data_IF_932866390815
#
_entry.id   IF_932866390815
#
_cell.length_a   1.000
_cell.length_b   1.000
_cell.length_c   1.000
_cell.angle_alpha   90.00
_cell.angle_beta   90.00
_cell.angle_gamma   90.00
#
_symmetry.space_group_name_H-M   'P 1'
#
loop_
_entity.id
_entity.type
_entity.pdbx_description
1 polymer ?
#
# COMPACT_ATOMS: atom_id res chain seq x y z
N UNK A 1 -7.88 4.67 -3.77
CA UNK A 1 -8.53 3.97 -2.84
C UNK A 1 -7.80 4.75 -1.61
N UNK A 2 -8.99 4.68 -0.27
CA UNK A 2 -8.42 4.95 0.70
C UNK A 2 -9.00 4.02 1.87
N UNK A 3 -8.51 3.76 3.25
CA UNK A 3 -9.18 3.33 4.17
C UNK A 3 -8.42 3.95 5.62
N UNK A 4 -9.46 4.23 6.42
CA UNK A 4 -9.25 4.20 7.67
C UNK A 4 -8.55 3.53 8.75
N UNK A 5 -7.03 3.61 9.15
CA UNK A 5 -6.37 2.80 9.61
C UNK A 5 -6.02 3.66 11.22
N UNK A 6 -6.35 3.16 12.60
CA UNK A 6 -6.36 2.96 13.80
C UNK A 6 -4.48 3.28 13.72
N UNK A 7 -4.84 4.55 14.75
CA UNK A 7 -3.05 4.68 15.26
C UNK A 7 -3.17 4.64 16.27
N UNK A 8 -1.25 4.54 16.61
CA UNK A 8 -0.77 4.00 18.38
C UNK A 8 -2.07 5.19 19.15
N UNK A 9 -2.18 6.05 18.88
CA UNK A 9 -3.06 7.18 20.11
C UNK A 9 -4.30 6.77 19.89
N UNK A 10 -5.21 6.08 19.34
CA UNK A 10 -6.66 5.87 19.14
C UNK A 10 -7.05 6.59 18.07
N UNK A 11 -6.31 7.19 17.18
CA UNK A 11 -7.05 8.01 16.49
C UNK A 11 -7.21 7.26 14.72
N UNK A 12 -8.13 7.67 13.95
CA UNK A 12 -8.12 7.11 13.06
C UNK A 12 -7.10 7.37 11.74
N UNK A 13 -6.39 7.39 10.89
CA UNK A 13 -5.09 7.65 9.69
C UNK A 13 -6.12 7.39 8.65
N UNK A 14 -5.84 8.12 7.25
CA UNK A 14 -6.66 8.22 5.93
C UNK A 14 -5.72 7.59 5.69
N UNK A 15 -5.36 6.84 4.89
CA UNK A 15 -4.54 5.65 4.24
C UNK A 15 -5.04 5.89 2.50
N UNK A 16 -3.87 5.97 2.08
CA UNK A 16 -4.31 6.25 0.39
C UNK A 16 -3.34 5.43 -0.21
N UNK A 17 -4.37 4.66 -1.48
CA UNK A 17 -3.24 4.29 -2.56
C UNK A 17 -2.94 4.90 -3.66
N UNK A 18 -2.20 5.58 -4.02
CA UNK A 18 -2.00 6.59 -5.05
C UNK A 18 -1.25 5.99 -6.57
N UNK A 19 -2.46 5.75 -7.68
CA UNK A 19 -1.72 4.79 -8.81
C UNK A 19 -2.41 6.17 -9.90
N UNK A 20 -0.90 6.41 -10.78
CA UNK A 20 -1.01 7.29 -11.97
C UNK A 20 -1.25 6.36 -12.70
N UNK A 21 -2.77 6.43 -13.74
CA UNK A 21 -2.75 5.54 -14.84
C UNK A 21 -2.10 6.05 -16.24
N UNK A 22 -1.19 5.08 -15.89
CA UNK A 22 0.22 4.19 -17.27
C UNK A 22 -0.11 3.72 -18.12
N UNK A 23 0.57 3.71 -19.25
CA UNK A 23 0.33 3.19 -20.58
C UNK A 23 0.13 0.90 -19.82
N UNK A 24 0.98 1.09 -19.06
CA UNK A 24 0.97 -0.16 -18.91
C UNK A 24 0.23 -0.85 -17.87
N UNK A 25 -0.25 0.47 -16.66
CA UNK A 25 -1.05 0.22 -16.17
C UNK A 25 -2.48 -0.56 -16.95
N UNK A 26 -2.75 0.20 -17.74
CA UNK A 26 -3.97 0.35 -18.80
C UNK A 26 -4.15 -0.77 -19.23
N UNK A 27 -2.90 -1.52 -19.78
CA UNK A 27 -2.51 -2.58 -20.60
C UNK A 27 -2.85 -4.26 -19.50
N UNK A 28 -2.66 -3.84 -18.43
CA UNK A 28 -3.33 -4.80 -17.00
C UNK A 28 -4.76 -5.01 -16.94
N UNK A 29 -5.40 -3.61 -16.87
CA UNK A 29 -6.56 -3.38 -16.86
C UNK A 29 -7.30 -4.14 -17.85
N UNK A 30 -6.90 -3.67 -19.01
CA UNK A 30 -7.17 -4.06 -20.41
C UNK A 30 -7.51 -5.83 -20.51
N UNK A 31 -6.48 -6.44 -20.01
CA UNK A 31 -5.50 -8.13 -20.31
C UNK A 31 -5.60 -8.51 -18.80
N UNK A 32 -6.74 -8.08 -18.22
CA UNK A 32 -7.34 -8.59 -16.85
C UNK A 32 -6.43 -8.86 -15.95
N UNK A 33 -4.91 -8.44 -15.95
CA UNK A 33 -4.24 -8.83 -15.37
C UNK A 33 -3.84 -7.67 -13.50
N UNK A 34 -4.94 -7.06 -13.24
CA UNK A 34 -5.14 -6.52 -12.29
C UNK A 34 -4.50 -7.00 -11.13
N UNK A 35 -3.89 -8.43 -10.79
CA UNK A 35 -3.55 -8.53 -9.75
C UNK A 35 -1.61 -8.33 -9.61
N UNK A 36 -0.88 -7.60 -10.83
CA UNK A 36 0.09 -7.56 -11.31
C UNK A 36 0.46 -5.62 -10.78
N UNK A 37 -0.83 -4.61 -10.54
CA UNK A 37 -0.78 -3.72 -10.59
C UNK A 37 -0.25 -3.03 -9.55
N UNK A 38 -0.55 -3.91 -7.92
CA UNK A 38 0.87 -3.50 -6.88
C UNK A 38 1.94 -3.76 -6.90
N UNK A 39 2.77 -4.74 -7.76
CA UNK A 39 3.60 -4.52 -7.81
C UNK A 39 4.57 -3.80 -9.00
N UNK A 40 3.54 -3.45 -9.70
CA UNK A 40 4.14 -2.09 -10.72
C UNK A 40 4.37 -0.77 -9.91
N UNK A 41 3.22 -0.72 -8.93
CA UNK A 41 3.33 0.64 -8.20
C UNK A 41 4.61 0.96 -7.00
N UNK A 42 4.61 -0.53 -6.56
CA UNK A 42 5.95 -0.94 -5.47
C UNK A 42 7.10 -0.85 -6.39
N UNK A 43 7.09 -0.95 -7.81
CA UNK A 43 8.62 -0.83 -8.65
C UNK A 43 9.13 0.22 -8.89
N UNK A 44 7.87 1.29 -8.97
CA UNK A 44 7.67 2.60 -9.66
C UNK A 44 8.90 3.80 -8.49
N UNK A 45 9.71 4.13 -9.23
CA UNK A 45 10.37 4.88 -8.71
C UNK A 45 9.79 6.63 -8.85
N UNK A 46 8.17 6.53 -9.20
CA UNK A 46 7.50 7.88 -9.24
C UNK A 46 6.95 8.13 -7.93
N UNK A 47 7.20 9.58 -7.68
CA UNK A 47 6.54 10.00 -6.35
C UNK A 47 5.09 9.87 -5.88
N UNK A 48 4.59 10.09 -7.00
CA UNK A 48 3.20 10.04 -7.06
C UNK A 48 2.62 8.46 -7.10
N UNK A 49 3.27 7.75 -7.37
CA UNK A 49 2.45 6.70 -7.17
C UNK A 49 3.26 5.65 -5.62
N UNK A 50 2.01 5.11 -5.14
CA UNK A 50 2.11 4.46 -3.73
C UNK A 50 1.36 3.38 -3.92
N UNK A 51 1.42 2.38 -2.89
CA UNK A 51 0.58 1.06 -2.68
C UNK A 51 0.24 1.44 -1.73
N UNK A 52 -0.96 0.85 -0.78
CA UNK A 52 -1.03 0.82 0.20
C UNK A 52 -0.26 -0.19 1.38
N UNK A 53 0.22 -1.10 0.49
CA UNK A 53 1.18 -1.47 1.59
C UNK A 53 2.57 -0.95 1.98
N UNK A 54 2.64 -0.19 0.83
CA UNK A 54 4.19 1.39 1.07
C UNK A 54 3.39 2.22 1.93
N UNK A 55 2.56 2.47 1.88
CA UNK A 55 2.12 3.31 2.77
C UNK A 55 1.66 2.52 4.37
N UNK A 56 1.29 1.93 4.33
CA UNK A 56 1.16 1.06 5.33
C UNK A 56 2.77 1.12 6.64
N UNK A 57 3.80 0.44 5.75
CA UNK A 57 4.74 0.42 6.23
C UNK A 57 5.22 1.52 6.53
N UNK A 58 5.19 2.66 5.75
CA UNK A 58 5.83 3.57 6.29
C UNK A 58 5.04 4.44 7.74
N UNK A 59 3.81 4.47 7.60
CA UNK A 59 3.36 4.67 8.91
C UNK A 59 4.09 3.55 10.07
N UNK A 60 4.20 2.52 9.67
CA UNK A 60 5.08 1.45 10.78
C UNK A 60 6.30 2.36 11.21
N UNK A 61 7.23 2.12 10.28
CA UNK A 61 8.57 3.16 10.27
C UNK A 61 8.43 4.40 10.82
N UNK A 62 7.59 4.92 11.10
CA UNK A 62 7.21 6.27 11.89
C UNK A 62 6.57 5.57 12.99
N UNK A 63 6.69 4.70 13.29
CA UNK A 63 5.87 4.42 15.17
C UNK A 63 4.35 5.02 15.04
N UNK A 64 3.80 5.08 13.68
CA UNK A 64 1.98 5.92 13.93
C UNK A 64 1.12 4.34 13.98
N UNK A 65 1.55 3.14 13.72
CA UNK A 65 0.84 2.05 13.93
C UNK A 65 1.18 1.05 14.16
N UNK A 66 0.86 -0.03 14.82
CA UNK A 66 1.48 -1.01 15.25
C UNK A 66 1.92 -2.09 13.72
N UNK A 67 2.82 -2.90 14.09
CA UNK A 67 2.33 -3.84 13.02
C UNK A 67 1.73 -4.74 12.95
N UNK A 68 0.93 -5.11 14.03
CA UNK A 68 -0.20 -5.70 13.40
C UNK A 68 -1.66 -5.40 12.96
N UNK A 69 -1.76 -3.78 12.89
CA UNK A 69 -2.30 -2.89 12.32
C UNK A 69 -2.08 -2.75 10.87
N UNK A 70 -0.31 -2.34 10.47
CA UNK A 70 -0.15 -2.63 9.23
C UNK A 70 -0.65 -4.03 8.63
N UNK A 71 -0.35 -5.29 9.48
CA UNK A 71 -0.83 -6.57 8.62
C UNK A 71 -2.29 -6.88 8.73
N UNK A 72 -3.11 -6.44 9.54
CA UNK A 72 -4.51 -6.39 9.11
C UNK A 72 -5.21 -5.67 7.85
N UNK A 73 -4.48 -4.40 7.78
CA UNK A 73 -5.29 -3.69 6.94
C UNK A 73 -4.42 -3.58 5.35
N UNK A 74 -3.08 -4.09 5.34
CA UNK A 74 -2.29 -5.04 4.47
C UNK A 74 -3.25 -5.95 3.36
N UNK A 75 -3.03 -5.24 1.87
CA UNK A 75 -3.51 -5.91 0.57
C UNK A 75 -3.01 -7.48 0.38
N UNK A 76 -0.95 -7.26 0.65
CA UNK A 76 -0.63 -8.74 0.97
C UNK A 76 0.17 -8.65 2.11
N UNK A 77 -0.18 -9.49 3.10
CA UNK A 77 0.56 -9.42 4.25
C UNK A 77 2.12 -10.58 4.49
N UNK A 78 1.55 -10.90 3.17
CA UNK A 78 2.76 -12.27 3.40
C UNK A 78 4.39 -11.41 3.12
N UNK A 79 3.54 -10.51 1.94
CA UNK A 79 5.18 -10.07 1.34
C UNK A 79 5.46 -8.39 2.51
N UNK A 80 4.00 -7.98 3.22
CA UNK A 80 4.58 -6.89 4.16
C UNK A 80 5.06 -7.67 5.12
N UNK A 81 4.63 -8.98 5.75
CA UNK A 81 5.43 -9.01 6.94
C UNK A 81 6.78 -9.50 6.73
N UNK A 82 7.56 -9.83 5.52
CA UNK A 82 9.15 -9.60 5.26
C UNK A 82 9.30 -8.76 5.09
N UNK A 83 9.09 -7.49 5.12
CA UNK A 83 9.66 -6.10 5.24
C UNK A 83 9.70 -5.04 6.25
N UNK A 84 8.74 -6.39 7.36
CA UNK A 84 8.97 -5.63 8.80
C UNK A 84 10.36 -5.82 9.94
N UNK A 85 10.40 -7.24 9.36
CA UNK A 85 11.31 -7.54 9.91
C UNK A 85 12.50 -6.37 10.10
#
# INVERSE_FOLDING_TARGET
SQQLVPDVNGHNIPVFEIMRLTPAIRNMIRDNKIYQIDGVIASSSQADMKSMDNSLLELYRNRQITKETALKYSSNPEMLKRKLL
#
